data_IF_154912675124
#
_entry.id   IF_154912675124
#
_cell.length_a   1.000
_cell.length_b   1.000
_cell.length_c   1.000
_cell.angle_alpha   90.00
_cell.angle_beta   90.00
_cell.angle_gamma   90.00
#
_symmetry.space_group_name_H-M   'P 1'
#
loop_
_entity.id
_entity.type
_entity.pdbx_description
1 polymer ?
#
# COMPACT_ATOMS: atom_id res chain seq x y z
N UNK A 1 35.22 -1.51 -8.31
CA UNK A 1 34.16 -0.79 -7.73
C UNK A 1 32.53 -0.99 -8.03
N UNK A 2 31.83 -1.26 -7.17
CA UNK A 2 30.52 -1.89 -6.85
C UNK A 2 29.69 -1.57 -7.47
N UNK A 3 28.56 -2.15 -8.45
CA UNK A 3 27.66 -1.48 -9.18
C UNK A 3 26.44 -1.43 -8.71
N UNK A 4 26.07 -0.98 -7.93
CA UNK A 4 24.62 -0.50 -7.76
C UNK A 4 23.11 -0.03 -8.37
N UNK A 5 22.74 -1.21 -8.32
CA UNK A 5 21.05 -1.25 -9.22
C UNK A 5 20.27 -1.59 -8.48
N UNK A 6 19.80 0.02 -8.19
CA UNK A 6 18.34 0.20 -7.76
C UNK A 6 17.06 -1.05 -7.65
N UNK A 7 16.75 -1.36 -6.84
CA UNK A 7 15.39 -2.70 -6.83
C UNK A 7 14.44 -2.16 -7.66
N UNK A 8 14.26 -2.71 -8.63
CA UNK A 8 12.47 -1.95 -9.40
C UNK A 8 11.50 -2.57 -8.50
N UNK A 9 11.43 -2.28 -7.42
CA UNK A 9 9.97 -2.18 -6.88
C UNK A 9 8.79 -1.98 -7.46
N UNK A 10 7.72 -3.30 -7.34
CA UNK A 10 6.67 -2.62 -8.05
C UNK A 10 6.08 -1.24 -7.47
N UNK A 11 5.80 -0.07 -8.13
CA UNK A 11 4.88 0.45 -7.11
C UNK A 11 3.21 1.17 -7.92
N UNK A 12 2.24 1.29 -6.97
CA UNK A 12 1.25 1.73 -7.07
C UNK A 12 1.51 2.96 -8.59
N UNK A 13 0.82 2.94 -9.74
CA UNK A 13 0.39 4.52 -10.53
C UNK A 13 0.48 5.69 -9.55
N UNK A 14 0.89 7.01 -9.85
CA UNK A 14 1.13 7.83 -8.63
C UNK A 14 -0.33 8.43 -8.54
N UNK A 15 -1.60 8.22 -9.51
CA UNK A 15 -2.74 8.93 -9.18
C UNK A 15 -3.31 7.57 -8.28
N UNK A 16 -3.11 6.67 -8.19
CA UNK A 16 -3.42 5.16 -7.47
C UNK A 16 -2.83 5.08 -5.87
N UNK A 17 -1.66 5.54 -5.89
CA UNK A 17 -0.85 5.36 -4.31
C UNK A 17 -1.89 6.07 -3.11
N UNK A 18 -2.29 6.91 -2.97
CA UNK A 18 -3.39 7.21 -1.95
C UNK A 18 -4.51 6.23 -2.25
N UNK A 19 -4.79 5.40 -3.09
CA UNK A 19 -6.13 4.83 -3.28
C UNK A 19 -5.91 3.50 -2.58
N UNK A 20 -4.57 2.99 -2.75
CA UNK A 20 -4.28 1.52 -2.47
C UNK A 20 -3.39 1.26 -0.83
N UNK A 21 -2.87 2.49 -0.78
CA UNK A 21 -2.16 3.11 0.84
C UNK A 21 -2.87 2.79 2.29
N UNK A 22 -2.60 1.67 2.56
CA UNK A 22 -3.20 1.02 3.74
C UNK A 22 -2.44 1.65 5.08
N UNK A 23 -3.12 1.87 5.72
CA UNK A 23 -3.26 1.83 7.32
C UNK A 23 -2.29 1.13 8.24
N UNK A 24 -1.30 1.64 9.16
CA UNK A 24 0.20 0.73 9.41
C UNK A 24 -0.81 -0.05 10.34
N UNK A 25 -0.75 -1.71 10.59
CA UNK A 25 -0.87 -2.67 11.05
C UNK A 25 -0.97 -2.25 12.38
N UNK A 26 0.00 -1.36 13.50
CA UNK A 26 0.23 -1.01 14.68
C UNK A 26 -1.30 0.11 15.05
N UNK A 27 -1.93 0.48 14.01
CA UNK A 27 -3.28 1.55 13.82
C UNK A 27 -4.81 0.34 13.76
N UNK A 28 -4.61 -0.73 13.68
CA UNK A 28 -5.87 -1.30 13.13
C UNK A 28 -5.65 -2.54 13.19
N UNK A 29 -6.39 -3.22 13.30
CA UNK A 29 -7.01 -4.83 13.90
C UNK A 29 -7.46 -5.43 12.09
N UNK A 30 -7.27 -6.34 11.50
CA UNK A 30 -7.80 -7.12 10.48
C UNK A 30 -9.04 -6.95 9.95
N UNK A 31 -9.83 -7.02 11.16
CA UNK A 31 -11.40 -6.58 11.34
C UNK A 31 -11.82 -5.35 11.11
N UNK A 32 -11.34 -4.74 11.73
CA UNK A 32 -11.67 -2.79 11.33
C UNK A 32 -11.09 -2.39 9.97
N UNK A 33 -9.36 -3.01 9.83
CA UNK A 33 -9.34 -2.91 8.53
C UNK A 33 -10.37 -3.18 7.30
N UNK A 34 -10.70 -4.38 7.41
CA UNK A 34 -11.99 -5.01 6.34
C UNK A 34 -12.87 -4.06 6.18
N UNK A 35 -13.61 -3.63 7.00
CA UNK A 35 -14.52 -2.24 7.69
C UNK A 35 -14.33 -1.02 7.11
N UNK A 36 -13.18 -0.73 6.90
CA UNK A 36 -12.35 0.60 6.54
C UNK A 36 -12.50 0.44 5.02
N UNK A 37 -11.70 -0.85 4.32
CA UNK A 37 -11.64 -0.88 2.75
C UNK A 37 -12.68 -0.91 2.15
N UNK A 38 -14.34 -1.82 2.83
CA UNK A 38 -15.37 -2.42 2.28
C UNK A 38 -15.84 -1.43 0.87
N UNK A 39 -15.98 -0.16 1.00
CA UNK A 39 -16.23 0.67 -0.07
C UNK A 39 -15.09 0.98 -0.78
N UNK A 40 -13.56 0.95 -0.93
CA UNK A 40 -12.82 1.21 -1.73
C UNK A 40 -12.25 -0.02 -2.47
N UNK A 41 -12.88 0.10 -3.93
CA UNK A 41 -12.40 -1.00 -4.95
C UNK A 41 -11.26 -0.96 -5.17
N UNK A 42 -10.02 -0.67 -4.63
CA UNK A 42 -8.38 -0.75 -4.83
C UNK A 42 -7.79 -0.92 -3.69
N UNK A 43 -8.35 -1.60 -2.68
CA UNK A 43 -7.94 -2.48 -1.57
C UNK A 43 -8.19 -3.77 -0.82
#
# INVERSE_FOLDING_TARGET
MAIIKPFKALRPAANLASKVAALPYDVVTVEKARKIVKDNPHS
#
